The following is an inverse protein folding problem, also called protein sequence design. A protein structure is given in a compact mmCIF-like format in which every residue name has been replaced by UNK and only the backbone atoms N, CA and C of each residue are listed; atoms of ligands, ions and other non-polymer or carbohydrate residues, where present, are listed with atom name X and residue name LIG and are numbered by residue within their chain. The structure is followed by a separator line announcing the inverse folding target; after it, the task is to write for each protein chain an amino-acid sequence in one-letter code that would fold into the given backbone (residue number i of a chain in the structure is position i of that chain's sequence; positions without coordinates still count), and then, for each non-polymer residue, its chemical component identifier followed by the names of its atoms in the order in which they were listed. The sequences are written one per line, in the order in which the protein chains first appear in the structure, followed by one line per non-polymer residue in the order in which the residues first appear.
data_IF_369879086767
#
_entry.id   IF_369879086767
#
_cell.length_a   1.000
_cell.length_b   1.000
_cell.length_c   1.000
_cell.angle_alpha   90.00
_cell.angle_beta   90.00
_cell.angle_gamma   90.00
#
_symmetry.space_group_name_H-M   'P 1'
#
loop_
_entity.id
_entity.type
_entity.pdbx_description
1 polymer ?
#
# COMPACT_ATOMS: atom_id res chain seq x y z
N UNK A 1 24.87 68.03 -30.44
CA UNK A 1 25.23 68.50 -28.67
C UNK A 1 24.77 67.57 -28.04
N UNK A 2 25.67 66.60 -28.12
CA UNK A 2 26.90 66.21 -27.45
C UNK A 2 27.52 66.97 -26.53
N UNK A 3 28.59 66.52 -25.93
CA UNK A 3 29.78 66.14 -24.86
C UNK A 3 28.36 65.53 -23.99
N UNK A 4 29.18 64.35 -23.99
CA UNK A 4 30.57 63.34 -23.77
C UNK A 4 31.65 63.57 -22.71
N UNK A 5 32.14 62.78 -22.28
CA UNK A 5 33.31 62.14 -21.23
C UNK A 5 33.23 63.07 -19.51
N UNK A 6 33.66 62.12 -18.81
CA UNK A 6 35.09 61.16 -18.43
C UNK A 6 34.81 60.90 -17.17
N UNK A 7 35.73 59.42 -16.86
CA UNK A 7 36.19 59.15 -15.70
C UNK A 7 37.33 59.00 -15.89
N UNK A 8 37.73 59.23 -14.21
CA UNK A 8 38.71 58.31 -13.87
C UNK A 8 38.71 58.48 -11.98
N UNK A 9 38.83 57.64 -11.63
CA UNK A 9 40.05 56.23 -11.81
C UNK A 9 40.74 56.22 -9.92
N UNK A 10 40.60 55.27 -9.98
CA UNK A 10 41.59 54.97 -8.32
C UNK A 10 41.28 55.84 -7.09
N UNK A 11 41.18 54.69 -6.20
CA UNK A 11 42.08 53.94 -4.79
C UNK A 11 41.50 53.12 -3.84
N UNK A 12 42.00 52.19 -3.67
CA UNK A 12 41.85 51.01 -2.79
C UNK A 12 41.87 52.25 -1.45
N UNK A 13 40.83 51.21 -0.44
CA UNK A 13 40.63 51.05 0.49
C UNK A 13 40.26 49.82 1.09
N UNK A 14 41.51 49.36 1.40
CA UNK A 14 41.24 47.72 2.39
C UNK A 14 40.38 48.36 3.56
N UNK A 15 39.02 47.71 3.63
CA UNK A 15 38.48 47.62 4.97
C UNK A 15 38.82 46.18 5.56
N UNK A 16 39.21 45.58 6.08
CA UNK A 16 39.33 44.63 7.08
C UNK A 16 38.66 45.07 8.19
N UNK A 17 37.24 44.18 8.41
CA UNK A 17 36.25 44.27 9.37
C UNK A 17 35.80 42.99 9.51
N UNK A 18 36.38 42.56 9.90
CA UNK A 18 36.40 41.63 11.91
C UNK A 18 34.66 40.29 11.33
N UNK A 19 34.93 39.35 11.34
CA UNK A 19 34.03 37.84 12.06
C UNK A 19 33.53 38.76 13.11
N UNK A 20 32.30 38.91 12.99
CA UNK A 20 31.58 38.06 13.89
C UNK A 20 30.31 37.16 13.36
N UNK A 21 31.05 35.74 13.92
CA UNK A 21 29.70 34.47 14.11
C UNK A 21 29.55 34.32 15.20
N UNK A 22 28.23 35.42 15.48
CA UNK A 22 26.90 35.17 16.17
C UNK A 22 26.20 33.84 15.99
N UNK A 23 27.34 32.57 17.05
CA UNK A 23 26.33 31.62 17.31
C UNK A 23 24.62 32.16 17.87
N UNK A 24 23.75 32.29 17.05
CA UNK A 24 22.49 32.12 17.81
C UNK A 24 22.23 30.78 18.40
N UNK A 25 22.26 30.20 19.21
CA UNK A 25 21.74 29.35 20.07
C UNK A 25 21.95 29.93 21.35
N UNK A 26 20.68 29.54 22.02
CA UNK A 26 19.95 29.97 23.45
C UNK A 26 19.40 31.69 23.85
N UNK A 27 18.16 31.63 23.11
CA UNK A 27 17.42 32.54 23.27
C UNK A 27 15.85 31.94 23.81
N UNK A 28 15.89 31.83 25.03
CA UNK A 28 14.44 31.74 25.57
C UNK A 28 13.49 32.89 25.42
N UNK A 29 12.70 32.93 24.47
CA UNK A 29 11.38 33.46 24.48
C UNK A 29 10.19 32.57 24.19
N UNK A 30 9.65 32.49 25.73
CA UNK A 30 8.39 31.92 25.70
C UNK A 30 7.71 31.26 24.35
N UNK A 31 7.80 30.20 24.03
CA UNK A 31 7.19 29.81 22.75
C UNK A 31 5.71 29.57 23.34
N UNK A 32 5.12 30.00 22.92
CA UNK A 32 3.13 29.71 22.72
C UNK A 32 3.91 28.26 22.45
N UNK A 33 3.64 27.35 23.10
CA UNK A 33 3.97 25.60 22.58
C UNK A 33 2.64 26.08 21.28
N UNK A 34 3.14 26.01 20.58
CA UNK A 34 2.24 25.60 18.93
C UNK A 34 2.16 24.66 18.60
N UNK A 35 0.51 24.10 18.42
CA UNK A 35 0.60 22.34 18.04
C UNK A 35 1.86 22.30 17.04
N UNK A 36 2.29 21.01 16.88
CA UNK A 36 2.64 20.29 15.56
C UNK A 36 2.05 20.69 14.14
N UNK A 37 2.82 21.34 13.37
CA UNK A 37 2.37 21.33 11.96
C UNK A 37 2.83 20.14 11.31
N UNK A 38 2.40 20.30 9.88
CA UNK A 38 2.59 19.06 8.88
C UNK A 38 4.00 19.68 8.62
N UNK A 39 5.17 18.89 8.55
CA UNK A 39 6.31 18.50 7.99
C UNK A 39 7.19 19.02 9.78
N UNK A 40 6.83 19.00 10.90
CA UNK A 40 7.27 19.11 11.87
C UNK A 40 7.57 17.52 12.92
N UNK A 41 8.82 17.79 12.72
CA UNK A 41 9.39 16.52 13.24
C UNK A 41 9.03 16.55 15.15
N UNK A 42 8.65 15.86 15.32
CA UNK A 42 7.44 15.04 16.79
C UNK A 42 8.29 13.90 17.69
N UNK A 43 8.45 14.29 18.55
CA UNK A 43 8.27 13.14 19.74
C UNK A 43 7.10 13.07 20.62
N UNK A 44 7.26 11.87 21.32
CA UNK A 44 6.03 11.16 22.25
C UNK A 44 5.89 12.17 23.68
N UNK A 45 5.32 13.06 24.40
CA UNK A 45 5.88 14.01 25.72
C UNK A 45 4.53 13.64 26.41
N UNK A 46 4.36 12.55 27.10
CA UNK A 46 3.47 11.90 27.92
C UNK A 46 1.97 11.33 26.81
N UNK A 47 0.85 12.35 26.80
CA UNK A 47 0.19 11.70 26.54
C UNK A 47 -0.15 13.06 24.81
N UNK A 48 1.12 13.55 24.21
CA UNK A 48 0.63 14.12 23.04
C UNK A 48 2.28 14.54 22.46
N UNK A 49 2.12 15.06 21.62
CA UNK A 49 3.04 15.03 20.46
C UNK A 49 3.64 16.85 20.50
N UNK A 50 4.80 17.03 20.67
CA UNK A 50 5.77 18.33 21.24
C UNK A 50 6.71 18.26 19.54
N UNK A 51 6.87 19.52 19.11
CA UNK A 51 7.76 19.24 17.93
C UNK A 51 9.19 19.49 18.73
N UNK A 52 10.11 18.72 17.58
CA UNK A 52 11.43 18.17 18.56
C UNK A 52 12.34 18.49 17.25
N UNK A 53 13.64 17.89 17.62
CA UNK A 53 15.07 18.55 16.32
C UNK A 53 14.65 16.90 15.79
N UNK A 54 14.51 17.05 14.25
CA UNK A 54 14.67 16.03 12.98
C UNK A 54 15.77 15.52 13.38
N UNK A 55 16.99 15.81 13.50
CA UNK A 55 18.37 15.27 13.46
C UNK A 55 17.89 14.15 14.19
N UNK A 56 16.88 14.15 15.56
CA UNK A 56 16.74 12.72 16.62
C UNK A 56 15.37 12.57 16.49
N UNK A 57 14.53 13.08 16.37
CA UNK A 57 12.95 12.19 16.22
C UNK A 57 13.21 11.26 15.13
N UNK A 58 12.16 10.34 15.61
CA UNK A 58 11.80 9.07 14.41
C UNK A 58 10.41 9.39 13.93
N UNK A 59 9.39 10.68 14.03
CA UNK A 59 8.47 10.88 13.76
C UNK A 59 8.65 12.50 13.31
N UNK A 60 7.54 12.35 12.44
CA UNK A 60 7.19 13.76 11.52
C UNK A 60 5.63 13.45 11.45
N UNK A 61 5.17 14.87 11.35
CA UNK A 61 3.71 15.13 11.19
C UNK A 61 3.92 15.42 9.37
N UNK A 62 2.92 14.26 8.70
CA UNK A 62 2.64 13.93 7.66
C UNK A 62 1.34 15.01 7.19
N UNK A 63 0.39 15.48 8.10
CA UNK A 63 -0.68 16.25 7.71
C UNK A 63 -1.41 16.33 9.10
N UNK A 64 -2.16 17.49 9.48
CA UNK A 64 -2.74 17.68 10.28
C UNK A 64 -4.15 18.56 10.03
N UNK A 65 -5.05 18.02 10.63
CA UNK A 65 -6.16 18.50 10.60
C UNK A 65 -6.89 19.17 11.91
N UNK A 66 -7.85 20.43 12.16
CA UNK A 66 -8.38 21.46 13.17
C UNK A 66 -9.79 20.21 13.16
N UNK A 67 -9.79 19.50 13.07
CA UNK A 67 -10.78 18.56 13.55
C UNK A 67 -10.58 17.12 14.26
N UNK A 68 -11.14 16.32 15.17
CA UNK A 68 -11.05 15.31 15.38
C UNK A 68 -11.23 13.92 15.19
N UNK A 69 -11.81 14.66 13.50
CA UNK A 69 -11.95 13.07 12.37
C UNK A 69 -11.16 13.36 11.20
N UNK A 70 -10.34 13.78 11.92
CA UNK A 70 -9.40 14.04 10.16
C UNK A 70 -9.37 12.13 9.78
N UNK A 71 -9.35 12.15 8.86
CA UNK A 71 -8.70 10.97 7.95
C UNK A 71 -7.86 10.43 7.95
N UNK A 72 -6.86 10.02 8.59
CA UNK A 72 -4.84 9.68 8.05
C UNK A 72 -4.97 8.35 6.74
N UNK A 73 -6.17 7.78 6.98
CA UNK A 73 -6.04 6.36 6.06
C UNK A 73 -5.14 7.00 5.11
N UNK A 74 -5.85 7.40 3.86
CA UNK A 74 -5.13 8.26 2.35
C UNK A 74 -4.02 9.14 2.63
N UNK A 75 -3.43 9.30 3.92
CA UNK A 75 -2.10 10.54 3.93
C UNK A 75 -1.05 9.00 3.67
N UNK A 76 -0.25 9.42 2.18
CA UNK A 76 0.85 8.87 2.34
C UNK A 76 1.99 8.22 3.14
N UNK A 77 2.20 7.42 3.53
CA UNK A 77 3.02 7.06 4.48
C UNK A 77 2.86 7.79 6.03
N UNK A 78 1.76 7.54 6.17
CA UNK A 78 1.55 7.45 7.43
C UNK A 78 1.55 6.19 8.09
N UNK A 79 1.98 6.07 9.65
CA UNK A 79 1.82 5.13 10.22
C UNK A 79 0.63 5.02 11.47
N UNK A 80 0.76 6.31 12.11
CA UNK A 80 -0.24 6.57 13.12
C UNK A 80 -0.67 7.98 12.79
N UNK A 81 -2.06 7.70 14.14
CA UNK A 81 -2.75 8.72 14.19
C UNK A 81 -2.74 9.56 15.63
N UNK A 82 -2.59 10.46 15.62
CA UNK A 82 -2.89 10.91 16.97
C UNK A 82 -3.88 12.30 16.92
N UNK A 83 -5.30 11.67 18.28
CA UNK A 83 -5.98 13.12 18.71
C UNK A 83 -6.55 13.25 19.76
N UNK A 84 -6.10 13.81 20.04
CA UNK A 84 -6.47 14.87 21.35
C UNK A 84 -7.84 15.26 21.76
N UNK A 85 -8.63 15.16 22.65
CA UNK A 85 -9.48 15.38 23.23
C UNK A 85 -9.89 16.88 23.37
N UNK A 86 -8.45 17.84 23.62
CA UNK A 86 -8.45 19.08 23.69
C UNK A 86 -8.85 19.70 22.36
N UNK A 87 -8.06 20.73 21.94
CA UNK A 87 -8.58 21.58 20.61
C UNK A 87 -8.92 20.94 19.34
N UNK A 88 -9.19 19.77 19.77
CA UNK A 88 -9.70 18.82 17.97
C UNK A 88 -8.58 18.46 16.99
N UNK A 89 -7.47 18.43 17.29
CA UNK A 89 -6.39 18.51 16.57
C UNK A 89 -6.25 17.31 15.74
N UNK A 90 -6.08 16.33 15.09
CA UNK A 90 -5.81 15.14 14.47
C UNK A 90 -4.37 15.58 13.71
N UNK A 91 -3.42 14.62 14.03
CA UNK A 91 -2.04 14.91 13.91
C UNK A 91 -2.00 13.60 12.83
N UNK A 92 -1.65 13.15 11.91
CA UNK A 92 -1.57 11.79 10.99
C UNK A 92 0.26 11.81 11.05
N UNK A 93 1.19 10.71 11.44
CA UNK A 93 1.93 10.38 11.72
C UNK A 93 2.60 9.41 11.08
N UNK A 94 3.88 9.63 10.30
CA UNK A 94 4.78 8.85 9.79
C UNK A 94 6.37 8.75 10.08
N UNK A 95 6.95 7.71 9.78
CA UNK A 95 8.59 7.81 9.58
C UNK A 95 8.97 9.46 9.08
N UNK A 96 9.79 9.75 9.96
CA UNK A 96 10.43 11.08 9.57
C UNK A 96 10.93 11.10 7.63
N UNK A 97 11.43 10.21 8.04
CA UNK A 97 12.24 9.66 6.82
C UNK A 97 11.68 9.04 5.54
N UNK A 98 9.97 8.82 5.62
CA UNK A 98 9.54 8.42 4.85
C UNK A 98 9.23 9.43 3.42
N UNK A 99 9.22 8.20 2.55
CA UNK A 99 8.87 8.31 1.22
C UNK A 99 7.52 8.27 0.56
N UNK A 100 6.80 9.31 0.78
CA UNK A 100 4.82 9.06 0.44
C UNK A 100 4.89 8.64 -1.18
N UNK A 101 6.23 8.59 -2.16
CA UNK A 101 6.02 7.35 -3.19
C UNK A 101 6.18 6.38 -3.01
N UNK A 102 6.64 5.61 -2.08
CA UNK A 102 6.75 4.09 -2.37
C UNK A 102 5.93 3.93 -0.96
N UNK A 103 5.12 4.41 -0.21
CA UNK A 103 3.70 4.47 0.50
C UNK A 103 2.88 3.45 0.56
N UNK A 104 2.85 1.81 1.07
CA UNK A 104 2.11 1.01 0.90
C UNK A 104 0.02 1.20 1.03
N UNK A 105 0.05 2.29 1.82
CA UNK A 105 -1.41 2.71 2.10
C UNK A 105 -2.37 3.30 1.51
N UNK A 106 -1.49 3.80 0.32
CA UNK A 106 -1.62 4.82 -0.79
C UNK A 106 -2.00 3.76 -2.04
N UNK A 107 -1.65 2.71 -2.52
CA UNK A 107 -1.38 2.05 -3.37
C UNK A 107 -2.18 1.63 -4.06
N UNK A 108 -2.85 1.68 -5.54
CA UNK A 108 -4.30 1.49 -6.29
C UNK A 108 -4.09 0.08 -6.93
N UNK A 109 -4.84 -0.68 -7.54
CA UNK A 109 -5.03 -1.41 -8.48
C UNK A 109 -4.27 -1.20 -9.57
N UNK A 110 -3.40 -2.08 -9.74
CA UNK A 110 -2.31 -2.11 -10.60
C UNK A 110 -0.87 -1.66 -9.85
N UNK A 111 -0.49 -1.21 -9.12
CA UNK A 111 0.87 -0.76 -8.71
C UNK A 111 1.33 -1.87 -8.05
N UNK A 112 2.76 -1.83 -8.07
CA UNK A 112 3.64 -3.29 -7.67
C UNK A 112 3.80 -3.17 -6.27
N UNK A 113 4.50 -3.74 -5.60
CA UNK A 113 4.54 -4.13 -3.87
C UNK A 113 6.02 -5.29 -3.83
N UNK A 114 6.61 -4.88 -2.86
CA UNK A 114 8.20 -5.70 -2.76
C UNK A 114 7.81 -5.56 -1.08
N UNK A 115 8.75 -6.61 -0.43
CA UNK A 115 9.06 -7.07 0.78
C UNK A 115 7.66 -7.30 1.42
N UNK A 116 6.27 -8.38 0.81
CA UNK A 116 5.45 -8.85 0.86
C UNK A 116 5.85 -10.53 1.55
N UNK A 117 6.81 -10.97 0.97
CA UNK A 117 7.35 -12.30 1.42
C UNK A 117 8.00 -12.28 2.42
N UNK A 118 8.63 -11.41 3.03
CA UNK A 118 9.15 -11.29 4.12
C UNK A 118 8.52 -10.73 5.16
N UNK A 119 7.06 -10.38 4.65
CA UNK A 119 6.39 -9.27 5.92
C UNK A 119 7.18 -8.26 6.63
N UNK A 120 7.71 -7.28 5.25
CA UNK A 120 8.86 -6.27 6.17
C UNK A 120 9.06 -5.52 5.61
N UNK A 121 8.92 -4.10 6.29
CA UNK A 121 9.02 -3.32 4.81
C UNK A 121 8.23 -3.18 3.63
N UNK A 122 6.82 -3.69 3.83
CA UNK A 122 5.74 -3.56 2.34
C UNK A 122 5.98 -1.71 1.86
N UNK A 123 6.15 -2.08 0.66
CA UNK A 123 6.04 -0.27 -0.14
C UNK A 123 5.54 -1.30 -1.48
N UNK A 124 5.53 0.26 -2.03
CA UNK A 124 5.08 0.36 -3.74
C UNK A 124 6.53 0.63 -4.50
N UNK A 125 6.84 -0.28 -5.80
CA UNK A 125 7.85 -0.18 -6.51
C UNK A 125 7.29 -0.30 -7.91
N UNK A 126 7.57 0.63 -8.88
CA UNK A 126 8.10 0.36 -9.83
C UNK A 126 7.90 -1.09 -10.20
N UNK A 127 6.81 -1.79 -10.94
CA UNK A 127 6.43 -2.97 -11.82
C UNK A 127 7.60 -3.36 -12.58
N UNK A 128 8.31 -2.70 -13.24
CA UNK A 128 9.87 -3.12 -13.77
C UNK A 128 10.70 -3.56 -13.23
N UNK A 129 11.00 -3.27 -11.98
CA UNK A 129 11.91 -3.41 -10.65
C UNK A 129 12.07 -4.64 -10.74
N UNK A 130 13.08 -5.59 -10.99
CA UNK A 130 13.20 -6.77 -10.56
C UNK A 130 12.68 -7.41 -8.64
N UNK A 131 13.13 -6.12 -8.10
CA UNK A 131 12.74 -6.25 -6.52
C UNK A 131 10.76 -6.55 -6.47
N UNK A 132 10.29 -6.44 -7.68
CA UNK A 132 8.17 -6.15 -7.84
C UNK A 132 8.50 -7.89 -7.17
N UNK A 133 7.68 -7.80 -6.29
CA UNK A 133 7.24 -9.40 -5.75
C UNK A 133 5.30 -9.63 -6.55
N UNK A 134 4.77 -8.91 -6.14
CA UNK A 134 3.29 -8.99 -6.42
C UNK A 134 2.86 -7.43 -6.96
N UNK A 135 1.76 -7.50 -7.57
CA UNK A 135 1.07 -6.33 -8.20
C UNK A 135 -0.75 -6.56 -7.15
N UNK A 136 -1.04 -5.59 -7.22
CA UNK A 136 -2.43 -4.64 -6.05
C UNK A 136 -3.66 -5.11 -7.13
N UNK A 137 -4.16 -6.34 -7.23
CA UNK A 137 -5.61 -6.60 -8.06
C UNK A 137 -6.75 -6.22 -6.85
N UNK A 138 -6.61 -5.64 -5.91
CA UNK A 138 -8.18 -4.68 -5.55
C UNK A 138 -7.64 -4.41 -3.93
N UNK A 139 -8.05 -3.11 -3.58
CA UNK A 139 -7.96 -2.19 -2.69
C UNK A 139 -9.54 -2.02 -1.99
N UNK A 140 -9.02 -2.67 -0.64
CA UNK A 140 -10.44 -3.10 0.05
C UNK A 140 -10.43 -2.32 1.37
N UNK A 141 -10.92 -1.18 1.50
CA UNK A 141 -10.90 -0.50 2.91
C UNK A 141 -12.02 -0.88 4.20
N UNK A 142 -11.88 -0.34 5.15
CA UNK A 142 -12.64 -1.41 6.49
C UNK A 142 -12.86 -3.17 6.46
N UNK A 143 -12.03 -3.61 6.10
CA UNK A 143 -12.17 -4.97 5.53
C UNK A 143 -12.04 -5.96 6.69
N UNK A 144 -13.14 -6.50 6.86
CA UNK A 144 -13.90 -7.10 7.56
C UNK A 144 -13.41 -8.81 7.35
N UNK A 145 -12.39 -9.34 8.50
CA UNK A 145 -11.74 -10.53 8.45
C UNK A 145 -11.96 -11.95 9.08
N UNK A 146 -12.84 -11.59 10.06
CA UNK A 146 -13.54 -12.51 10.87
C UNK A 146 -14.50 -13.92 10.19
N UNK A 147 -14.81 -13.74 9.35
CA UNK A 147 -15.65 -14.68 8.93
C UNK A 147 -15.69 -15.03 7.42
N UNK A 148 -14.71 -14.10 6.45
CA UNK A 148 -14.27 -14.40 4.80
C UNK A 148 -13.35 -13.79 4.87
N UNK A 149 -12.26 -14.78 3.52
CA UNK A 149 -11.68 -13.54 2.95
C UNK A 149 -11.98 -12.88 2.43
N UNK A 150 -11.46 -11.64 2.70
CA UNK A 150 -12.11 -10.23 1.60
C UNK A 150 -11.92 -10.46 -0.13
N UNK A 151 -10.54 -11.36 -0.50
CA UNK A 151 -9.83 -11.45 -1.44
C UNK A 151 -9.86 -12.85 -2.30
N UNK A 152 -10.90 -13.63 -1.63
CA UNK A 152 -11.47 -14.86 -2.50
C UNK A 152 -11.77 -15.06 -3.49
N UNK A 153 -12.72 -13.69 -3.57
CA UNK A 153 -13.59 -13.52 -4.93
C UNK A 153 -12.99 -12.25 -5.94
N UNK A 154 -11.58 -12.36 -5.23
CA UNK A 154 -10.71 -11.48 -6.57
C UNK A 154 -9.63 -11.95 -7.52
N UNK A 155 -9.92 -12.07 -8.86
CA UNK A 155 -9.49 -13.65 -10.03
C UNK A 155 -8.17 -12.73 -9.97
N UNK A 156 -7.26 -14.17 -9.85
CA UNK A 156 -5.50 -13.66 -9.79
C UNK A 156 -4.63 -13.65 -8.73
N UNK A 157 -5.77 -13.23 -7.33
CA UNK A 157 -4.96 -13.17 -6.49
C UNK A 157 -4.39 -14.38 -5.39
N UNK A 158 -3.04 -14.32 -5.24
CA UNK A 158 -2.35 -15.41 -4.79
C UNK A 158 -1.96 -15.08 -3.12
N UNK A 159 -2.45 -14.36 -2.66
CA UNK A 159 -1.78 -13.41 -1.50
C UNK A 159 -2.55 -11.94 -1.03
N UNK A 160 -2.36 -12.12 0.05
CA UNK A 160 -2.80 -10.94 1.10
C UNK A 160 -2.31 -10.36 2.14
N UNK A 161 -2.45 -8.84 2.05
CA UNK A 161 -1.69 -7.58 2.91
C UNK A 161 -2.38 -7.03 3.67
N UNK A 162 -2.47 -7.27 4.77
CA UNK A 162 -3.15 -6.27 5.73
C UNK A 162 -2.59 -4.87 5.92
N UNK A 163 -3.20 -4.10 5.92
CA UNK A 163 -2.23 -2.55 6.44
C UNK A 163 -3.39 -1.84 7.84
N UNK A 164 -2.76 -1.55 9.18
CA UNK A 164 -3.34 -0.77 9.98
C UNK A 164 -2.79 0.16 10.55
N UNK A 165 -3.58 1.06 10.61
CA UNK A 165 -3.09 2.62 11.13
C UNK A 165 -3.34 2.52 12.84
N UNK A 166 -2.35 2.60 13.27
CA UNK A 166 -1.60 2.96 14.60
C UNK A 166 -3.05 4.36 15.07
N UNK A 167 -3.88 4.10 15.91
CA UNK A 167 -4.29 4.97 16.56
C UNK A 167 -4.06 5.15 18.03
N UNK A 168 -3.53 6.33 18.47
CA UNK A 168 -3.23 6.83 19.70
C UNK A 168 -4.13 8.15 20.14
N UNK A 169 -3.78 8.53 21.56
CA UNK A 169 -4.62 8.98 22.16
C UNK A 169 -5.81 9.13 22.52
N UNK A 170 -6.69 10.10 23.27
CA UNK A 170 -7.92 9.74 23.61
C UNK A 170 -9.24 9.54 22.47
N UNK A 171 -9.37 8.24 22.04
CA UNK A 171 -9.93 8.28 21.10
C UNK A 171 -10.97 7.02 22.03
N UNK A 172 -12.48 7.34 22.02
CA UNK A 172 -12.75 6.64 22.64
C UNK A 172 -13.80 5.41 22.00
N UNK A 173 -13.24 5.31 20.58
CA UNK A 173 -12.99 4.32 19.90
C UNK A 173 -12.06 3.33 19.76
N UNK A 174 -10.97 3.44 20.09
CA UNK A 174 -9.83 2.54 20.53
C UNK A 174 -10.30 1.68 21.29
N UNK A 175 -10.07 0.02 20.50
CA UNK A 175 -10.67 -0.91 21.23
C UNK A 175 -11.84 -1.42 21.58
N UNK A 176 -12.50 -0.82 20.71
CA UNK A 176 -14.23 -1.48 20.93
C UNK A 176 -14.43 -2.02 19.24
N UNK A 177 -13.79 -2.04 18.37
CA UNK A 177 -13.53 -2.58 16.96
C UNK A 177 -12.52 -2.67 16.61
N UNK A 178 -11.09 -2.78 17.28
CA UNK A 178 -10.11 -3.10 16.57
C UNK A 178 -9.67 -4.19 16.60
N UNK A 179 -10.40 -5.32 16.27
CA UNK A 179 -10.10 -7.11 16.39
C UNK A 179 -11.43 -7.59 15.39
N UNK A 180 -11.84 -6.41 14.77
CA UNK A 180 -12.85 -7.51 13.39
C UNK A 180 -12.42 -7.30 12.03
N UNK A 181 -11.55 -6.39 12.27
CA UNK A 181 -11.10 -6.24 10.63
C UNK A 181 -9.86 -5.25 10.14
N UNK A 182 -9.48 -5.06 8.88
CA UNK A 182 -8.32 -4.13 9.11
C UNK A 182 -8.73 -2.63 7.99
N UNK A 183 -7.85 -1.64 8.42
CA UNK A 183 -7.98 -0.32 7.34
C UNK A 183 -8.05 -0.49 6.21
N UNK A 184 -7.05 -1.37 5.74
CA UNK A 184 -6.87 -1.29 4.56
C UNK A 184 -6.16 -3.37 4.20
N UNK A 185 -6.94 -3.68 3.34
CA UNK A 185 -7.07 -4.92 2.85
C UNK A 185 -6.38 -5.01 1.38
N UNK A 186 -5.37 -5.20 1.42
CA UNK A 186 -4.35 -5.60 -0.29
C UNK A 186 -4.77 -7.35 -0.73
N UNK A 187 -5.47 -7.48 -2.05
CA UNK A 187 -5.28 -8.44 -2.85
C UNK A 187 -4.45 -8.56 -3.60
N UNK A 188 -3.36 -9.36 -3.35
CA UNK A 188 -1.95 -9.40 -3.97
C UNK A 188 -2.09 -10.41 -5.43
N UNK A 189 -1.66 -10.26 -6.49
CA UNK A 189 -1.11 -11.61 -7.56
C UNK A 189 0.02 -11.62 -7.85
N UNK A 190 0.63 -12.10 -8.65
CA UNK A 190 2.07 -12.45 -9.36
C UNK A 190 1.88 -11.11 -10.16
N UNK A 191 3.49 -10.52 -10.23
CA UNK A 191 3.67 -9.27 -11.36
C UNK A 191 3.33 -9.52 -12.54
N UNK A 192 2.52 -8.85 -13.47
CA UNK A 192 2.30 -9.14 -15.02
C UNK A 192 0.69 -10.51 -15.22
N UNK A 193 0.36 -10.49 -13.74
CA UNK A 193 -1.02 -11.22 -14.20
C UNK A 193 -2.04 -10.27 -14.55
N UNK A 194 -2.95 -10.80 -15.81
CA UNK A 194 -4.01 -10.06 -15.96
C UNK A 194 -5.27 -10.98 -15.01
N UNK A 195 -6.18 -10.22 -14.50
CA UNK A 195 -7.48 -10.89 -13.66
C UNK A 195 -8.22 -11.17 -14.62
N UNK A 196 -8.32 -10.55 -15.73
CA UNK A 196 -9.38 -10.77 -17.10
C UNK A 196 -8.98 -12.40 -17.21
N UNK A 197 -7.79 -12.68 -17.65
CA UNK A 197 -7.53 -13.83 -18.33
C UNK A 197 -7.24 -14.90 -17.10
N UNK A 198 -7.59 -14.90 -16.04
CA UNK A 198 -7.18 -15.72 -14.09
C UNK A 198 -8.03 -16.76 -15.04
N UNK A 199 -7.49 -18.14 -14.41
CA UNK A 199 -8.35 -19.17 -14.26
C UNK A 199 -9.69 -19.11 -13.20
N UNK A 200 -9.30 -18.52 -12.27
CA UNK A 200 -9.94 -18.14 -11.75
C UNK A 200 -11.81 -17.44 -12.20
N UNK A 201 -11.67 -16.81 -13.35
CA UNK A 201 -12.93 -16.82 -14.11
C UNK A 201 -13.70 -17.68 -14.88
N UNK A 202 -12.86 -18.60 -14.89
CA UNK A 202 -13.16 -19.67 -16.11
C UNK A 202 -14.43 -20.24 -15.78
N UNK A 203 -15.13 -20.80 -16.82
CA UNK A 203 -15.92 -21.55 -16.61
C UNK A 203 -16.61 -22.53 -18.30
N UNK A 204 -17.53 -23.30 -18.11
CA UNK A 204 -17.38 -24.84 -18.72
C UNK A 204 -17.76 -24.28 -19.86
N UNK A 205 -16.76 -24.45 -21.44
CA UNK A 205 -17.02 -23.94 -22.24
C UNK A 205 -15.57 -23.22 -22.94
N UNK A 206 -14.82 -22.57 -21.72
CA UNK A 206 -13.63 -21.57 -22.06
C UNK A 206 -13.00 -22.66 -22.25
N UNK A 207 -11.43 -21.94 -23.11
CA UNK A 207 -10.24 -22.69 -23.17
C UNK A 207 -9.07 -21.99 -22.36
N UNK A 208 -7.96 -22.79 -21.65
CA UNK A 208 -6.82 -22.06 -20.86
C UNK A 208 -5.62 -22.75 -21.82
N UNK A 209 -4.59 -21.65 -22.00
CA UNK A 209 -3.51 -21.88 -22.30
C UNK A 209 -2.48 -22.58 -20.93
N UNK A 210 -1.92 -23.31 -20.95
CA UNK A 210 -0.55 -23.75 -19.55
C UNK A 210 0.19 -22.28 -20.08
N UNK A 211 0.63 -21.45 -18.23
CA UNK A 211 1.51 -20.53 -18.18
C UNK A 211 2.37 -20.84 -17.31
N UNK A 212 3.64 -20.36 -17.47
CA UNK A 212 4.82 -20.91 -17.05
C UNK A 212 4.61 -20.13 -15.07
N UNK A 213 3.68 -19.67 -14.57
CA UNK A 213 3.84 -18.81 -13.84
C UNK A 213 3.00 -19.43 -12.49
N UNK A 214 2.60 -18.89 -11.07
CA UNK A 214 1.76 -19.75 -10.35
C UNK A 214 0.36 -19.57 -10.56
N UNK A 215 -0.16 -19.09 -11.25
CA UNK A 215 -1.13 -19.09 -11.74
C UNK A 215 -1.49 -20.59 -12.72
N UNK A 216 -0.46 -20.81 -13.37
CA UNK A 216 -0.50 -22.21 -14.17
C UNK A 216 -1.12 -22.04 -15.56
N UNK A 217 -2.50 -21.60 -15.53
CA UNK A 217 -3.10 -21.63 -16.92
C UNK A 217 -3.57 -19.83 -16.63
N UNK A 218 -4.06 -20.05 -18.11
CA UNK A 218 -4.59 -18.24 -18.58
C UNK A 218 -5.66 -19.00 -19.59
N UNK A 219 -6.70 -18.02 -19.32
CA UNK A 219 -8.55 -18.06 -20.33
C UNK A 219 -7.60 -17.47 -21.42
N UNK A 220 -7.64 -18.17 -22.68
CA UNK A 220 -7.50 -17.59 -23.88
C UNK A 220 -8.83 -18.26 -25.15
N UNK A 221 -8.62 -17.32 -26.24
CA UNK A 221 -9.47 -18.09 -27.14
C UNK A 221 -9.69 -19.21 -27.79
N UNK A 222 -10.70 -20.08 -27.27
CA UNK A 222 -10.39 -21.58 -28.11
C UNK A 222 -9.90 -21.67 -29.47
N UNK A 223 -9.32 -20.72 -30.47
CA UNK A 223 -8.74 -21.16 -31.87
C UNK A 223 -7.49 -20.41 -31.10
N UNK A 224 -7.21 -19.94 -30.28
CA UNK A 224 -5.64 -20.03 -30.35
C UNK A 224 -4.72 -20.96 -30.23
N UNK A 225 -3.65 -20.68 -31.13
CA UNK A 225 -2.20 -21.80 -30.99
C UNK A 225 -2.06 -22.50 -29.94
N UNK A 226 -2.12 -22.16 -28.53
CA UNK A 226 -1.85 -22.63 -27.23
C UNK A 226 -2.78 -22.98 -26.57
N UNK A 227 -4.09 -22.40 -26.72
CA UNK A 227 -5.51 -23.10 -26.01
C UNK A 227 -5.04 -24.65 -26.27
N UNK A 228 -4.45 -25.17 -24.89
CA UNK A 228 -4.00 -26.50 -24.45
C UNK A 228 -5.76 -27.65 -24.64
N UNK A 229 -6.04 -26.59 -23.39
CA UNK A 229 -7.08 -27.28 -22.48
C UNK A 229 -8.76 -26.35 -22.98
N UNK A 230 -9.50 -27.48 -22.54
CA UNK A 230 -11.27 -26.58 -22.84
C UNK A 230 -12.03 -27.14 -20.90
N UNK A 231 -12.28 -25.92 -20.41
CA UNK A 231 -12.81 -26.29 -19.43
C UNK A 231 -14.49 -26.94 -19.67
N UNK A 232 -14.34 -28.30 -19.15
CA UNK A 232 -15.75 -29.04 -19.67
C UNK A 232 -16.94 -28.64 -18.59
N UNK A 233 -16.58 -28.88 -17.07
CA UNK A 233 -17.51 -28.53 -15.92
C UNK A 233 -16.69 -27.33 -15.16
N UNK A 234 -17.42 -26.85 -14.31
CA UNK A 234 -16.66 -25.81 -12.93
C UNK A 234 -17.64 -26.23 -11.92
N UNK A 235 -16.74 -27.02 -10.45
CA UNK A 235 -17.37 -27.36 -9.68
C UNK A 235 -17.31 -26.11 -8.39
N UNK A 236 -17.95 -25.50 -8.26
CA UNK A 236 -17.86 -24.68 -6.94
C UNK A 236 -17.85 -25.61 -5.84
N UNK A 237 -16.77 -24.92 -4.91
CA UNK A 237 -16.44 -25.83 -3.35
C UNK A 237 -15.48 -26.79 -3.69
N UNK A 238 -14.13 -26.16 -3.38
CA UNK A 238 -12.76 -26.44 -3.39
C UNK A 238 -12.70 -28.03 -2.45
N UNK A 239 -14.04 -28.36 -1.74
CA UNK A 239 -13.45 -29.55 -0.82
C UNK A 239 -13.24 -30.85 -1.59
N UNK A 240 -13.74 -31.18 -2.48
CA UNK A 240 -13.65 -32.71 -3.17
C UNK A 240 -12.75 -32.46 -3.56
N UNK A 241 -12.19 -33.65 -3.72
CA UNK A 241 -10.59 -33.99 -4.72
C UNK A 241 -10.92 -33.82 -6.08
N UNK A 242 -10.21 -33.72 -6.77
CA UNK A 242 -10.47 -33.63 -8.67
C UNK A 242 -10.76 -34.79 -9.39
N UNK A 243 -10.47 -35.94 -8.07
CA UNK A 243 -11.33 -37.15 -9.31
C UNK A 243 -12.67 -37.91 -8.57
N UNK A 244 -13.01 -36.80 -7.99
CA UNK A 244 -14.57 -37.69 -7.12
C UNK A 244 -14.77 -35.71 -8.08
N UNK A 245 -14.82 -34.68 -7.73
CA UNK A 245 -15.58 -33.35 -8.81
C UNK A 245 -15.40 -33.73 -10.19
N UNK A 246 -14.36 -34.21 -10.20
CA UNK A 246 -14.60 -34.44 -12.15
C UNK A 246 -15.02 -36.06 -12.74
N UNK A 247 -15.56 -36.91 -11.75
CA UNK A 247 -15.48 -38.01 -12.21
C UNK A 247 -17.48 -38.27 -13.10
N UNK A 248 -17.89 -37.33 -12.96
CA UNK A 248 -19.33 -37.39 -14.02
C UNK A 248 -19.15 -36.08 -15.08
N UNK A 249 -18.00 -35.50 -15.01
CA UNK A 249 -17.70 -34.67 -16.31
C UNK A 249 -17.22 -35.17 -17.32
N UNK A 250 -17.90 -35.46 -18.44
CA UNK A 250 -17.76 -36.34 -19.48
C UNK A 250 -17.11 -35.62 -20.26
N UNK A 251 -16.32 -36.37 -20.62
CA UNK A 251 -14.80 -35.79 -21.31
C UNK A 251 -13.50 -35.57 -20.71
N UNK A 252 -13.58 -35.10 -19.24
CA UNK A 252 -12.55 -34.58 -18.25
C UNK A 252 -11.73 -35.42 -18.37
N UNK A 253 -10.02 -35.22 -18.40
CA UNK A 253 -9.27 -36.03 -18.69
C UNK A 253 -8.00 -35.45 -17.57
N UNK A 254 -8.28 -34.37 -17.04
CA UNK A 254 -7.45 -33.87 -15.97
C UNK A 254 -8.55 -33.09 -15.33
N UNK A 255 -8.20 -32.28 -14.03
CA UNK A 255 -8.62 -31.13 -13.36
C UNK A 255 -7.72 -30.18 -13.02
N UNK A 256 -8.00 -28.66 -12.14
CA UNK A 256 -7.14 -27.94 -11.55
C UNK A 256 -8.08 -27.54 -10.38
N UNK A 257 -7.19 -27.42 -9.23
CA UNK A 257 -8.39 -26.95 -7.92
C UNK A 257 -7.21 -25.77 -7.64
N UNK A 258 -8.08 -24.78 -7.23
CA UNK A 258 -7.96 -23.40 -6.59
C UNK A 258 -7.97 -23.12 -5.15
N UNK A 259 -8.12 -22.79 -4.36
CA UNK A 259 -8.37 -22.35 -2.87
C UNK A 259 -9.06 -23.72 -2.17
N UNK A 260 -9.23 -23.75 -1.28
CA UNK A 260 -9.83 -25.21 -0.11
C UNK A 260 -11.04 -24.28 0.20
N UNK A 261 -11.82 -25.27 0.82
CA UNK A 261 -13.02 -25.02 1.71
C UNK A 261 -14.15 -24.91 0.59
N UNK A 262 -15.42 -23.93 0.90
CA UNK A 262 -16.40 -23.59 0.06
C UNK A 262 -15.89 -22.31 -0.63
N UNK A 263 -14.89 -21.18 -0.54
CA UNK A 263 -14.52 -20.64 -1.56
C UNK A 263 -13.36 -21.09 -2.52
N UNK A 264 -13.16 -22.23 -2.60
CA UNK A 264 -12.20 -23.21 -3.46
C UNK A 264 -13.57 -23.33 -4.91
N UNK A 265 -12.30 -23.68 -6.01
CA UNK A 265 -13.45 -24.45 -7.42
C UNK A 265 -12.56 -25.60 -8.05
N UNK A 266 -12.78 -26.23 -8.46
CA UNK A 266 -12.53 -27.61 -9.49
C UNK A 266 -13.21 -27.34 -10.46
N UNK A 267 -11.66 -27.24 -11.39
CA UNK A 267 -12.29 -27.34 -13.03
C UNK A 267 -11.88 -28.10 -13.97
N UNK A 268 -12.90 -28.90 -14.31
CA UNK A 268 -12.52 -30.58 -15.42
C UNK A 268 -12.13 -30.24 -16.51
N UNK A 269 -11.23 -30.57 -16.99
CA UNK A 269 -10.35 -30.31 -18.24
C UNK A 269 -10.39 -31.71 -19.13
N UNK A 270 -10.55 -31.38 -20.51
CA UNK A 270 -10.41 -31.33 -21.59
C UNK A 270 -9.37 -31.72 -22.28
N UNK A 271 -8.73 -31.84 -23.59
CA UNK A 271 -7.76 -31.44 -24.64
C UNK A 271 -8.63 -30.50 -25.34
N UNK A 272 -7.96 -29.73 -25.91
CA UNK A 272 -8.82 -28.61 -27.07
C UNK A 272 -8.82 -28.71 -28.21
#
# INVERSE_FOLDING_TARGET
MEDDLTFPGSRVARVVLLLAVLLLAGGGLAACSAAPEKGDCVEKSGDSYTAADCATATLRVLESFDETSGDCVPVAGVTETFSDSGPGTTLCLGPRDVDPGSAINVAQNGDCVAGVEANSDVRRIDCADPAAESVVLSRIGDAVTIATDPCASVPGTNSSYSWDLISTGDDPLAGIGDNLGVDLMFCLGPVGVDPTTSPDTAQAGDCLAETGGDAGYATVDCSAPDAAYRVVERSDGGFLPIEIACSSADGATSGIQRGGGLDGYVLCLAPN
#
